data_IF_453024014630
#
_entry.id   IF_453024014630
#
_cell.length_a   1.000
_cell.length_b   1.000
_cell.length_c   1.000
_cell.angle_alpha   90.00
_cell.angle_beta   90.00
_cell.angle_gamma   90.00
#
_symmetry.space_group_name_H-M   'P 1'
#
loop_
_entity.id
_entity.type
_entity.pdbx_description
1 polymer ?
#
# COMPACT_ATOMS: atom_id res chain seq x y z
N UNK A 1 -28.71 7.23 7.54
CA UNK A 1 -28.80 5.73 8.00
C UNK A 1 -27.69 5.21 8.14
N UNK A 2 -27.02 4.08 8.42
CA UNK A 2 -25.53 3.58 8.52
C UNK A 2 -24.65 3.72 7.06
N UNK A 3 -25.62 3.58 6.17
CA UNK A 3 -25.47 3.45 4.68
C UNK A 3 -24.77 4.62 3.82
N UNK A 4 -25.85 5.99 4.68
CA UNK A 4 -25.39 7.04 4.18
C UNK A 4 -24.15 7.84 4.54
N UNK A 5 -23.89 7.43 6.05
CA UNK A 5 -22.69 7.71 6.32
C UNK A 5 -21.49 6.66 5.46
N UNK A 6 -21.38 5.98 5.19
CA UNK A 6 -20.83 4.98 4.75
C UNK A 6 -20.59 5.66 2.96
N UNK A 7 -21.34 6.09 2.50
CA UNK A 7 -21.21 6.85 1.16
C UNK A 7 -20.71 8.35 1.20
N UNK A 8 -21.37 8.85 2.23
CA UNK A 8 -20.59 10.49 2.89
C UNK A 8 -19.08 10.06 3.16
N UNK A 9 -18.64 9.23 3.70
CA UNK A 9 -17.45 8.79 3.92
C UNK A 9 -16.62 8.60 2.57
N UNK A 10 -17.00 7.58 2.09
CA UNK A 10 -16.52 7.55 0.50
C UNK A 10 -16.12 8.60 -0.06
N UNK A 11 -17.13 9.32 -0.11
CA UNK A 11 -17.15 11.06 -0.65
C UNK A 11 -15.70 11.64 -0.39
N UNK A 12 -16.16 11.71 1.08
CA UNK A 12 -15.00 12.68 1.36
C UNK A 12 -13.43 11.92 1.15
N UNK A 13 -13.46 10.40 0.78
CA UNK A 13 -12.21 9.64 0.79
C UNK A 13 -11.60 9.99 -0.47
N UNK A 14 -12.51 10.05 -1.32
CA UNK A 14 -12.58 10.08 -2.90
C UNK A 14 -11.86 11.59 -3.25
N UNK A 15 -12.69 12.77 -2.43
CA UNK A 15 -12.07 14.13 -2.44
C UNK A 15 -10.48 14.33 -1.86
N UNK A 16 -10.18 13.56 -0.86
CA UNK A 16 -8.47 13.67 -0.21
C UNK A 16 -7.73 13.27 -1.26
N UNK A 17 -8.06 11.64 -1.59
CA UNK A 17 -7.23 11.15 -2.98
C UNK A 17 -6.63 11.92 -3.91
N UNK A 18 -8.34 12.64 -4.75
CA UNK A 18 -7.87 14.11 -5.68
C UNK A 18 -7.05 14.92 -5.36
N UNK A 19 -7.46 15.06 -4.01
CA UNK A 19 -6.55 16.30 -3.35
C UNK A 19 -5.03 16.04 -3.40
N UNK A 20 -4.57 14.86 -2.64
CA UNK A 20 -3.17 14.29 -2.93
C UNK A 20 -2.60 13.95 -3.98
N UNK A 21 -3.07 13.79 -5.02
CA UNK A 21 -2.55 13.38 -6.39
C UNK A 21 -2.75 14.74 -7.33
N UNK A 22 -3.34 15.65 -6.92
CA UNK A 22 -2.85 17.15 -7.54
C UNK A 22 -1.54 18.06 -6.93
N UNK A 23 -0.95 17.09 -5.88
CA UNK A 23 0.10 17.37 -4.84
C UNK A 23 0.99 16.52 -5.36
N UNK A 24 1.09 15.50 -6.45
CA UNK A 24 1.51 14.97 -6.74
C UNK A 24 2.14 13.32 -5.22
N UNK A 25 0.95 13.40 -4.25
CA UNK A 25 1.25 12.31 -3.35
C UNK A 25 0.30 11.60 -4.25
N UNK A 26 0.99 10.36 -4.33
CA UNK A 26 0.55 8.82 -4.82
C UNK A 26 1.50 7.96 -3.59
N UNK A 27 -0.34 6.73 -3.77
CA UNK A 27 -0.25 5.62 -2.93
C UNK A 27 0.92 4.86 -3.56
N UNK A 28 1.75 3.97 -2.37
CA UNK A 28 2.28 2.83 -2.53
C UNK A 28 1.60 1.95 -2.40
N UNK A 29 0.56 0.82 -3.34
CA UNK A 29 -0.53 -0.31 -2.69
C UNK A 29 0.43 -1.16 -3.94
N UNK A 30 1.17 -1.79 -3.93
CA UNK A 30 1.88 -3.20 -4.69
C UNK A 30 0.79 -4.03 -4.35
N UNK A 31 0.83 -4.67 -5.35
CA UNK A 31 -0.29 -5.99 -5.63
C UNK A 31 0.36 -7.03 -5.33
N UNK A 32 -0.50 -7.81 -4.46
CA UNK A 32 -0.25 -9.42 -3.80
C UNK A 32 0.23 -10.14 -5.10
N UNK A 33 2.00 -10.54 -4.79
CA UNK A 33 2.83 -11.51 -5.62
C UNK A 33 3.50 -10.44 -6.56
N UNK A 34 3.20 -9.40 -5.97
CA UNK A 34 4.51 -8.74 -7.13
C UNK A 34 6.04 -8.42 -5.87
N UNK A 35 6.75 -8.13 -6.71
CA UNK A 35 8.55 -7.97 -6.17
C UNK A 35 8.54 -7.38 -5.29
N UNK A 36 8.91 -7.54 -4.06
CA UNK A 36 9.62 -6.77 -2.94
C UNK A 36 10.67 -5.47 -3.50
N UNK A 37 10.13 -4.51 -2.73
CA UNK A 37 11.16 -3.79 -3.35
C UNK A 37 11.61 -2.63 -1.87
N UNK A 38 13.08 -2.91 -1.52
CA UNK A 38 13.52 -2.26 -0.12
C UNK A 38 13.06 -0.80 -0.26
N UNK A 39 13.41 0.02 -1.49
CA UNK A 39 13.37 1.39 -1.26
C UNK A 39 11.59 2.03 -1.13
N UNK A 40 10.69 1.35 -1.65
CA UNK A 40 9.39 1.73 -1.56
C UNK A 40 8.42 1.07 -0.24
N UNK A 41 8.71 -0.39 0.07
CA UNK A 41 8.34 -1.43 0.65
C UNK A 41 9.52 -1.55 2.46
N UNK A 42 8.58 -1.76 3.12
CA UNK A 42 9.57 -2.05 4.26
C UNK A 42 8.61 -3.59 4.60
N UNK A 43 9.63 -4.59 4.81
CA UNK A 43 8.93 -5.94 5.15
C UNK A 43 8.69 -6.05 6.81
N UNK A 44 7.79 -6.01 7.10
CA UNK A 44 7.62 -6.54 8.68
C UNK A 44 8.31 -7.61 9.35
N UNK A 45 7.36 -8.72 8.51
CA UNK A 45 7.64 -10.07 8.95
C UNK A 45 7.63 -10.74 7.15
N UNK A 46 8.23 -12.18 7.54
CA UNK A 46 8.08 -13.21 6.12
C UNK A 46 6.83 -14.21 6.74
N UNK A 47 6.31 -14.88 5.84
CA UNK A 47 5.35 -15.52 6.21
C UNK A 47 5.46 -16.94 4.91
N UNK A 48 5.11 -18.10 5.53
CA UNK A 48 4.79 -19.16 4.93
C UNK A 48 4.14 -19.02 3.47
N UNK A 49 4.34 -18.71 2.31
CA UNK A 49 3.61 -19.30 0.87
C UNK A 49 3.87 -19.64 -0.51
N UNK A 50 3.15 -20.01 -0.88
CA UNK A 50 3.36 -20.88 -2.14
C UNK A 50 3.71 -19.77 -3.31
N UNK A 51 4.09 -18.58 -2.73
CA UNK A 51 4.78 -17.49 -3.79
C UNK A 51 6.03 -17.92 -3.72
N UNK A 52 6.20 -16.92 -4.80
CA UNK A 52 7.65 -16.99 -5.26
C UNK A 52 8.15 -16.15 -3.97
N UNK A 53 9.81 -16.61 -3.72
CA UNK A 53 10.76 -16.21 -2.72
C UNK A 53 11.10 -14.30 -2.61
N UNK A 54 10.60 -13.97 -1.46
CA UNK A 54 10.95 -11.93 -1.76
C UNK A 54 9.99 -11.29 -2.65
N UNK A 55 8.62 -12.08 -2.52
CA UNK A 55 7.44 -11.55 -3.27
C UNK A 55 6.62 -10.99 -2.01
N UNK A 56 5.77 -10.51 -2.49
CA UNK A 56 4.38 -9.39 -1.37
C UNK A 56 3.45 -10.47 -1.26
N UNK A 57 3.24 -11.04 0.16
CA UNK A 57 1.87 -11.28 0.10
C UNK A 57 0.86 -10.90 0.74
N UNK A 58 1.04 -10.05 1.35
CA UNK A 58 0.27 -8.86 1.96
C UNK A 58 0.54 -7.31 2.28
N UNK A 59 -0.65 -6.27 1.95
CA UNK A 59 -0.26 -5.26 2.30
C UNK A 59 -0.89 -4.76 3.80
N UNK A 60 -0.02 -4.54 5.10
CA UNK A 60 -0.59 -4.31 5.68
C UNK A 60 -1.31 -2.56 5.90
N UNK A 61 0.07 -1.53 5.67
CA UNK A 61 -0.18 -0.39 5.30
C UNK A 61 0.29 0.25 4.03
N UNK A 62 -0.64 1.20 3.28
CA UNK A 62 -0.38 1.64 2.40
C UNK A 62 0.77 2.64 2.50
N UNK A 63 1.84 2.48 1.51
CA UNK A 63 2.76 3.75 1.43
C UNK A 63 2.51 5.07 0.52
N UNK A 64 3.37 6.09 0.72
CA UNK A 64 3.14 7.24 0.13
C UNK A 64 4.40 7.31 -0.49
N UNK A 65 4.14 7.74 -2.01
CA UNK A 65 4.94 9.18 -2.77
C UNK A 65 4.99 10.55 -3.00
N UNK A 66 5.84 10.95 -2.43
CA UNK A 66 5.60 12.61 -2.65
C UNK A 66 6.61 13.23 -3.65
N UNK A 67 6.25 13.64 -5.27
CA UNK A 67 7.10 14.06 -5.93
C UNK A 67 8.36 13.12 -6.61
N UNK A 68 8.21 11.79 -6.64
CA UNK A 68 8.83 10.60 -6.67
C UNK A 68 10.33 10.25 -5.48
N UNK A 69 9.28 11.10 -4.23
CA UNK A 69 9.89 10.49 -3.05
C UNK A 69 9.22 10.00 -2.20
N UNK A 70 10.03 8.86 -1.58
CA UNK A 70 9.51 7.91 -0.56
C UNK A 70 8.98 8.97 0.96
N UNK A 71 7.44 9.64 0.62
CA UNK A 71 7.08 10.21 2.19
C UNK A 71 7.70 9.12 2.96
N UNK A 72 6.35 7.63 2.90
CA UNK A 72 6.14 6.53 4.09
C UNK A 72 6.44 5.41 3.31
N UNK A 73 7.45 4.35 3.48
CA UNK A 73 7.14 3.34 2.81
C UNK A 73 5.92 2.11 3.34
N UNK A 74 5.52 1.20 1.87
CA UNK A 74 4.69 -0.09 2.68
C UNK A 74 5.02 -0.38 3.36
N UNK A 75 4.15 -0.81 4.23
CA UNK A 75 4.10 -1.92 5.08
C UNK A 75 3.52 -3.42 4.70
N UNK A 76 4.71 -4.11 4.35
CA UNK A 76 4.41 -5.32 3.80
C UNK A 76 4.58 -6.24 4.77
N UNK A 77 4.01 -7.73 4.36
CA UNK A 77 4.72 -9.17 4.47
C UNK A 77 4.98 -9.78 2.89
N UNK A 78 6.42 -10.66 3.36
CA UNK A 78 6.57 -11.44 2.42
C UNK A 78 7.27 -12.66 2.25
N UNK A 79 6.75 -13.18 1.03
CA UNK A 79 7.26 -14.73 0.98
C UNK A 79 8.62 -15.26 1.35
N UNK A 80 8.12 -15.85 2.56
CA UNK A 80 10.12 -16.53 3.00
C UNK A 80 10.45 -17.76 2.59
N UNK A 81 11.83 -17.49 2.00
CA UNK A 81 12.63 -18.46 1.20
C UNK A 81 11.93 -19.93 1.58
N UNK A 82 12.35 -20.30 0.56
CA UNK A 82 11.61 -22.05 0.98
C UNK A 82 13.27 -22.87 1.36
#
# INVERSE_FOLDING_TARGET
TPQQIREGAEATLRQLKSALERNKVLAIDPAVGSKFDPHQHQAISMVPAEQEANTIVSVLQKGYLIADRVLRPALVTVAAPQ
#
